data_IF_247936281343
#
_entry.id   IF_247936281343
#
_cell.length_a   1.000
_cell.length_b   1.000
_cell.length_c   1.000
_cell.angle_alpha   90.00
_cell.angle_beta   90.00
_cell.angle_gamma   90.00
#
_symmetry.space_group_name_H-M   'P 1'
#
loop_
_entity.id
_entity.type
_entity.pdbx_description
1 polymer ?
#
# COMPACT_ATOMS: atom_id res chain seq x y z
N UNK A 1 16.92 -12.32 -8.91
CA UNK A 1 17.77 -11.51 -8.88
C UNK A 1 17.57 -10.11 -8.44
N UNK A 2 17.72 -9.41 -7.57
CA UNK A 2 17.64 -7.97 -7.60
C UNK A 2 18.63 -7.53 -8.19
N UNK A 3 18.32 -6.43 -8.90
CA UNK A 3 19.23 -5.39 -10.11
C UNK A 3 19.20 -4.45 -9.54
N UNK A 4 20.46 -3.56 -9.68
CA UNK A 4 20.81 -2.02 -9.15
C UNK A 4 21.59 -1.75 -10.51
N UNK A 5 20.84 -0.36 -11.42
CA UNK A 5 21.66 -0.12 -11.82
C UNK A 5 22.08 1.63 -11.91
N UNK A 6 23.36 1.37 -11.66
CA UNK A 6 24.17 3.12 -11.14
C UNK A 6 23.90 4.21 -12.66
N UNK A 7 23.76 5.04 -12.55
CA UNK A 7 23.38 6.42 -13.46
C UNK A 7 24.23 7.45 -12.89
N UNK A 8 25.00 7.80 -13.71
CA UNK A 8 25.41 9.67 -13.59
C UNK A 8 24.55 10.20 -12.50
N UNK A 9 25.24 10.90 -11.39
CA UNK A 9 24.45 11.96 -11.29
C UNK A 9 23.83 12.81 -11.84
N UNK A 10 22.23 12.89 -11.77
CA UNK A 10 21.33 13.90 -12.59
C UNK A 10 19.99 15.13 -11.18
N UNK A 11 19.85 15.86 -10.86
CA UNK A 11 19.22 16.98 -10.57
C UNK A 11 17.77 16.47 -10.39
N UNK A 12 16.84 16.39 -9.46
CA UNK A 12 15.36 16.06 -9.63
C UNK A 12 14.59 16.61 -8.52
N UNK A 13 15.13 17.65 -8.31
CA UNK A 13 14.45 18.42 -7.16
C UNK A 13 12.96 19.38 -7.27
N UNK A 14 12.05 18.86 -7.01
CA UNK A 14 10.67 19.45 -6.92
C UNK A 14 10.93 20.73 -7.06
N UNK A 15 10.00 21.94 -7.82
CA UNK A 15 10.39 23.10 -7.63
C UNK A 15 10.03 24.24 -6.91
N UNK A 16 8.62 23.39 -5.80
CA UNK A 16 8.40 23.89 -4.65
C UNK A 16 8.15 22.89 -3.22
N UNK A 17 8.52 23.91 -2.21
CA UNK A 17 8.63 23.04 -1.38
C UNK A 17 7.61 23.42 -0.46
N UNK A 18 7.50 22.64 1.15
CA UNK A 18 6.10 23.12 1.89
C UNK A 18 4.85 22.02 0.85
N UNK A 19 5.12 21.41 0.22
CA UNK A 19 4.60 20.18 0.03
C UNK A 19 4.43 19.06 -0.61
N UNK A 20 3.81 17.98 -0.85
CA UNK A 20 3.89 16.67 -1.33
C UNK A 20 3.94 16.87 -3.02
N UNK A 21 4.86 17.14 -3.55
CA UNK A 21 5.19 16.91 -5.57
C UNK A 21 5.54 16.11 -6.07
N UNK A 22 4.94 15.71 -7.61
CA UNK A 22 5.56 14.53 -8.31
C UNK A 22 6.33 14.73 -8.95
N UNK A 23 7.47 13.73 -8.92
CA UNK A 23 8.95 13.98 -10.02
C UNK A 23 8.67 13.04 -10.58
N UNK A 24 8.66 13.05 -11.52
CA UNK A 24 8.91 12.03 -13.15
C UNK A 24 10.10 12.32 -13.57
N UNK A 25 10.91 11.03 -13.29
CA UNK A 25 12.59 10.67 -13.86
C UNK A 25 12.53 10.45 -15.11
N UNK A 26 13.20 11.50 -15.86
CA UNK A 26 13.15 11.38 -17.51
C UNK A 26 14.38 10.03 -17.66
N UNK A 27 14.01 9.27 -18.68
CA UNK A 27 14.78 8.03 -19.28
C UNK A 27 14.96 6.89 -18.59
N UNK A 28 14.17 6.23 -17.36
CA UNK A 28 13.67 5.33 -16.74
C UNK A 28 13.23 4.72 -17.80
N UNK A 29 13.46 3.10 -17.90
CA UNK A 29 12.78 2.12 -18.37
C UNK A 29 11.23 1.79 -17.81
N UNK A 30 10.71 1.33 -18.72
CA UNK A 30 9.51 0.84 -18.36
C UNK A 30 9.10 0.30 -17.32
N UNK A 31 9.79 -0.84 -16.72
CA UNK A 31 10.23 -1.91 -15.92
C UNK A 31 11.34 -1.34 -14.62
N UNK A 32 11.38 -0.39 -14.53
CA UNK A 32 11.98 0.08 -13.60
C UNK A 32 10.95 0.11 -12.52
N UNK A 33 11.70 -0.29 -11.45
CA UNK A 33 10.50 -1.28 -10.06
C UNK A 33 10.66 0.38 -8.87
N UNK A 34 11.65 1.20 -9.37
CA UNK A 34 11.89 1.84 -8.26
C UNK A 34 13.42 2.95 -8.16
N UNK A 35 14.05 4.29 -7.77
CA UNK A 35 14.84 4.93 -7.60
C UNK A 35 15.71 4.89 -6.87
N UNK A 36 16.99 5.28 -6.88
CA UNK A 36 17.92 4.94 -5.83
C UNK A 36 18.16 6.89 -5.89
N UNK A 37 18.12 7.39 -4.58
CA UNK A 37 18.20 9.00 -4.17
C UNK A 37 19.34 9.39 -3.50
N UNK A 38 19.91 10.40 -3.59
CA UNK A 38 20.91 11.06 -2.78
C UNK A 38 20.50 12.70 -2.47
N UNK A 39 20.08 12.61 -1.23
CA UNK A 39 19.06 13.78 -0.46
C UNK A 39 20.71 14.44 0.21
N UNK A 40 20.22 15.61 0.16
CA UNK A 40 21.21 16.72 0.47
C UNK A 40 20.62 17.65 1.08
N UNK A 41 20.86 18.91 2.50
CA UNK A 41 20.46 19.66 3.24
C UNK A 41 21.52 20.33 2.86
N UNK A 42 21.47 21.88 1.68
CA UNK A 42 22.78 22.77 2.11
C UNK A 42 22.53 23.76 2.52
N UNK A 43 21.18 24.20 3.64
CA UNK A 43 20.78 25.26 4.01
C UNK A 43 22.07 25.64 5.08
N UNK A 44 22.54 26.78 5.02
CA UNK A 44 23.82 27.22 5.62
C UNK A 44 23.39 27.90 7.32
N UNK A 45 22.10 27.41 7.33
CA UNK A 45 22.34 28.03 9.34
C UNK A 45 21.71 26.54 10.05
N UNK A 46 22.11 26.32 11.11
CA UNK A 46 22.05 25.24 12.33
C UNK A 46 20.08 24.98 12.40
N UNK A 47 19.44 24.37 11.19
CA UNK A 47 18.31 24.11 11.04
C UNK A 47 17.91 22.75 11.09
N UNK A 48 17.21 21.97 10.83
CA UNK A 48 16.40 20.88 10.73
C UNK A 48 15.37 20.95 10.27
N UNK A 49 15.29 20.55 8.88
CA UNK A 49 14.32 20.52 8.45
C UNK A 49 13.91 18.95 7.51
N UNK A 50 12.19 19.01 7.38
CA UNK A 50 11.89 18.02 7.10
C UNK A 50 12.19 17.24 5.57
N UNK A 51 11.85 16.03 5.25
CA UNK A 51 12.16 15.72 4.16
C UNK A 51 11.35 14.30 3.58
N UNK A 52 10.66 14.49 2.69
CA UNK A 52 9.59 12.89 2.99
C UNK A 52 10.07 12.25 1.49
N UNK A 53 9.69 10.64 1.26
CA UNK A 53 9.87 10.80 -0.30
C UNK A 53 8.66 9.11 -0.15
N UNK A 54 7.88 9.03 -0.80
CA UNK A 54 6.72 8.24 -1.32
C UNK A 54 6.61 7.54 -2.71
N UNK A 55 5.79 6.16 -2.84
CA UNK A 55 5.46 6.13 -4.49
C UNK A 55 4.38 6.74 -4.54
N UNK A 56 4.08 7.30 -5.61
CA UNK A 56 3.50 8.00 -6.19
C UNK A 56 1.76 7.53 -5.94
N UNK A 57 1.05 8.28 -5.67
CA UNK A 57 -0.67 7.46 -5.35
C UNK A 57 -0.77 6.85 -4.06
N UNK A 58 0.54 7.07 -3.36
CA UNK A 58 0.68 6.75 -1.57
C UNK A 58 -0.31 7.98 -1.06
N UNK A 59 -1.06 7.53 0.45
CA UNK A 59 -1.61 8.50 1.52
C UNK A 59 -0.39 8.73 2.85
N UNK A 60 0.54 7.80 2.71
CA UNK A 60 1.56 8.14 3.83
C UNK A 60 1.88 10.17 3.76
N UNK A 61 2.19 10.18 5.12
CA UNK A 61 2.77 11.35 5.19
C UNK A 61 3.77 11.29 6.97
N UNK A 62 4.85 11.23 5.63
CA UNK A 62 5.99 10.66 6.59
C UNK A 62 7.15 11.32 5.89
N UNK A 63 7.83 12.17 7.00
CA UNK A 63 9.26 13.33 7.15
C UNK A 63 9.74 12.31 8.33
N UNK A 64 11.37 12.81 7.50
CA UNK A 64 12.68 12.74 8.08
C UNK A 64 13.32 14.01 8.73
N UNK A 65 13.53 14.07 9.29
CA UNK A 65 14.62 15.32 9.51
C UNK A 65 16.00 15.10 9.56
N UNK A 66 16.38 16.23 8.63
CA UNK A 66 17.53 16.17 8.00
C UNK A 66 18.24 17.65 8.82
N UNK A 67 19.39 17.43 9.36
CA UNK A 67 20.12 18.80 10.32
C UNK A 67 20.57 19.13 8.99
N UNK A 68 21.54 20.22 9.37
CA UNK A 68 22.10 21.30 8.75
C UNK A 68 23.37 20.46 8.17
N UNK A 69 23.93 21.24 6.78
CA UNK A 69 24.88 20.06 6.12
C UNK A 69 24.59 18.46 5.85
N UNK A 70 23.81 17.97 5.82
CA UNK A 70 23.23 16.36 6.43
C UNK A 70 23.08 15.80 4.83
N UNK A 71 23.45 14.53 5.06
CA UNK A 71 23.39 14.41 3.93
C UNK A 71 22.95 12.30 4.06
N UNK A 72 21.64 11.88 3.33
CA UNK A 72 21.26 10.59 3.41
C UNK A 72 20.76 9.83 1.70
N UNK A 73 21.02 8.56 2.18
CA UNK A 73 20.42 7.64 0.81
C UNK A 73 18.90 7.14 0.26
N UNK A 74 18.44 7.14 -0.33
CA UNK A 74 17.00 6.67 0.40
C UNK A 74 16.75 5.41 -0.91
N UNK A 75 15.66 4.82 -1.42
CA UNK A 75 15.28 4.39 -2.44
C UNK A 75 13.47 4.42 -2.04
N UNK A 76 13.44 4.64 -3.07
CA UNK A 76 12.03 4.87 -3.51
C UNK A 76 10.65 4.31 -4.78
N UNK A 77 10.13 3.68 -4.32
CA UNK A 77 9.22 2.94 -5.50
C UNK A 77 8.56 4.09 -6.77
N UNK A 78 9.09 3.63 -7.97
CA UNK A 78 8.15 4.61 -9.19
C UNK A 78 7.06 3.59 -9.67
N UNK A 79 6.39 4.82 -10.17
CA UNK A 79 4.77 3.82 -10.47
C UNK A 79 5.38 3.71 -12.67
N UNK A 80 4.38 3.51 -13.16
CA UNK A 80 4.53 2.85 -14.47
C UNK A 80 5.33 3.57 -15.73
N UNK A 81 5.08 5.57 -14.96
CA UNK A 81 5.74 6.13 -15.96
C UNK A 81 6.63 6.85 -14.72
N UNK A 82 7.47 6.08 -14.08
CA UNK A 82 8.66 6.46 -13.78
C UNK A 82 8.65 7.59 -12.75
N UNK A 83 7.48 7.99 -11.88
CA UNK A 83 7.11 8.86 -11.28
C UNK A 83 6.77 8.44 -9.58
N UNK A 84 7.72 9.19 -8.62
CA UNK A 84 7.68 8.99 -7.23
C UNK A 84 7.03 10.88 -7.10
N UNK A 85 6.47 10.61 -5.19
CA UNK A 85 6.58 11.77 -4.90
C UNK A 85 7.41 12.22 -3.39
N UNK A 86 8.04 13.26 -3.77
CA UNK A 86 9.10 14.29 -2.39
C UNK A 86 8.59 14.76 -1.81
N UNK A 87 8.35 15.01 -0.73
CA UNK A 87 8.38 16.44 -0.22
C UNK A 87 9.44 17.10 0.34
N UNK A 88 9.58 18.19 0.19
CA UNK A 88 10.85 19.48 0.82
C UNK A 88 10.13 20.66 1.55
N UNK A 89 10.79 20.05 3.04
CA UNK A 89 10.54 21.93 3.60
C UNK A 89 11.22 23.02 3.47
N UNK A 90 12.08 23.31 2.56
CA UNK A 90 12.52 24.35 2.45
C UNK A 90 13.37 24.05 0.10
N UNK A 91 13.31 24.52 -0.58
CA UNK A 91 14.48 24.81 -1.38
C UNK A 91 15.66 24.39 -1.23
N UNK A 92 16.65 24.66 -0.13
CA UNK A 92 17.59 24.21 -0.48
C UNK A 92 18.12 22.97 0.28
N UNK A 93 17.09 22.07 0.06
CA UNK A 93 17.07 20.75 -0.09
C UNK A 93 16.99 20.08 -1.59
N UNK A 94 18.09 19.32 -1.41
CA UNK A 94 18.05 19.08 -3.04
C UNK A 94 18.07 17.39 -2.94
N UNK A 95 17.17 16.68 -4.27
CA UNK A 95 17.14 15.19 -4.51
C UNK A 95 17.99 15.05 -5.67
N UNK A 96 19.00 14.17 -5.99
CA UNK A 96 19.88 13.69 -6.75
C UNK A 96 19.55 12.11 -6.96
N UNK A 97 19.20 11.83 -8.25
CA UNK A 97 18.97 10.87 -8.61
C UNK A 97 20.85 10.21 -9.28
N UNK A 98 20.68 8.79 -8.51
CA UNK A 98 21.98 8.10 -8.59
C UNK A 98 21.67 6.90 -8.89
N UNK A 99 21.46 6.46 -9.10
CA UNK A 99 20.74 4.65 -10.02
C UNK A 99 18.80 4.40 -9.48
N UNK A 100 18.67 2.94 -10.53
CA UNK A 100 17.65 2.66 -10.19
C UNK A 100 17.82 1.09 -9.90
N UNK A 101 16.27 0.41 -9.55
CA UNK A 101 16.13 -0.70 -9.69
C UNK A 101 15.57 -1.20 -10.52
N UNK A 102 15.70 -2.45 -10.93
CA UNK A 102 14.98 -3.46 -11.72
C UNK A 102 13.67 -4.49 -11.02
N UNK A 103 13.38 -5.30 -11.63
CA UNK A 103 12.57 -6.51 -11.43
C UNK A 103 13.49 -7.20 -10.38
N UNK A 104 12.47 -7.99 -9.29
CA UNK A 104 12.92 -7.96 -7.97
C UNK A 104 13.28 -7.25 -6.98
N UNK A 105 12.84 -5.75 -6.89
CA UNK A 105 12.59 -5.32 -5.89
C UNK A 105 10.99 -4.84 -5.96
N UNK A 106 10.26 -4.99 -4.15
CA UNK A 106 9.00 -4.68 -4.38
C UNK A 106 8.95 -3.59 -3.62
N UNK A 107 8.38 -1.99 -3.73
CA UNK A 107 7.76 -1.26 -3.23
C UNK A 107 6.60 -0.97 -3.02
N UNK A 108 5.87 -1.25 -1.27
CA UNK A 108 4.92 -0.86 -1.20
C UNK A 108 4.15 0.44 -0.93
N UNK A 109 2.68 0.75 -1.77
CA UNK A 109 2.39 2.06 -1.46
C UNK A 109 1.87 2.58 -0.10
N UNK A 110 1.87 1.78 0.91
CA UNK A 110 1.62 1.96 1.97
C UNK A 110 2.56 1.28 2.86
N UNK A 111 3.12 1.79 4.31
CA UNK A 111 3.49 0.80 5.24
C UNK A 111 2.56 0.45 6.59
N UNK A 112 1.00 0.66 5.88
CA UNK A 112 -0.19 0.25 6.31
C UNK A 112 0.26 -1.57 5.91
N UNK A 113 1.41 -2.58 6.14
CA UNK A 113 0.58 -3.67 5.88
C UNK A 113 -0.52 -3.78 6.63
N UNK A 114 -1.54 -4.23 5.79
CA UNK A 114 -2.29 -5.57 6.89
C UNK A 114 -1.33 -6.06 6.85
N UNK A 115 -1.21 -6.68 8.06
CA UNK A 115 -0.01 -7.87 8.59
C UNK A 115 -0.56 -9.15 8.04
N UNK A 116 0.04 -9.64 6.77
CA UNK A 116 -0.75 -10.71 5.91
C UNK A 116 -1.31 -11.34 6.37
N UNK A 117 -2.74 -10.67 6.60
CA UNK A 117 -4.06 -11.88 6.89
C UNK A 117 -3.76 -13.03 5.90
N UNK A 118 -3.39 -14.04 6.21
CA UNK A 118 -2.69 -15.11 5.71
C UNK A 118 -3.89 -15.65 4.66
N UNK A 119 -3.43 -15.28 3.62
CA UNK A 119 -3.89 -15.69 2.81
C UNK A 119 -3.68 -17.17 2.29
N UNK A 120 -4.46 -18.16 2.74
CA UNK A 120 -5.42 -19.74 2.97
C UNK A 120 -5.77 -19.78 4.36
N UNK A 121 -6.83 -18.97 4.51
CA UNK A 121 -8.06 -20.31 5.41
C UNK A 121 -9.52 -19.78 4.21
N UNK A 122 -9.26 -20.30 3.11
CA UNK A 122 -10.40 -20.96 2.72
C UNK A 122 -10.79 -22.66 3.81
N UNK A 123 -11.07 -22.56 4.39
CA UNK A 123 -12.01 -23.44 5.26
C UNK A 123 -12.71 -24.11 4.23
N UNK A 124 -12.85 -25.06 3.45
CA UNK A 124 -13.70 -25.50 2.90
C UNK A 124 -15.08 -25.49 3.44
N UNK A 125 -15.80 -24.82 2.98
CA UNK A 125 -17.33 -24.74 3.73
C UNK A 125 -17.86 -25.99 3.25
N UNK A 126 -17.70 -27.37 4.32
CA UNK A 126 -18.16 -28.56 3.84
C UNK A 126 -19.49 -28.37 3.95
N UNK A 127 -20.84 -28.82 2.94
CA UNK A 127 -21.89 -28.26 3.10
C UNK A 127 -22.41 -28.51 4.71
N UNK A 128 -23.23 -28.01 4.91
CA UNK A 128 -23.69 -28.68 6.30
C UNK A 128 -24.28 -30.01 6.57
N UNK A 129 -23.91 -30.97 6.08
CA UNK A 129 -24.47 -32.56 6.37
C UNK A 129 -23.84 -32.90 8.04
N UNK A 130 -25.64 -32.56 8.75
CA UNK A 130 -26.30 -33.74 9.38
C UNK A 130 -25.32 -34.04 10.32
N UNK A 131 -25.06 -33.42 11.32
CA UNK A 131 -24.15 -34.29 12.76
C UNK A 131 -25.57 -34.91 13.58
N UNK A 132 -25.99 -35.75 13.11
CA UNK A 132 -26.57 -36.19 14.74
C UNK A 132 -26.16 -36.07 15.75
N UNK A 133 -26.95 -35.44 16.84
CA UNK A 133 -26.25 -35.37 17.91
C UNK A 133 -26.72 -37.43 18.54
N UNK A 134 -25.78 -38.29 19.49
CA UNK A 134 -26.79 -39.33 19.98
C UNK A 134 -27.10 -38.75 20.88
N UNK A 135 -28.38 -39.30 20.92
CA UNK A 135 -28.99 -39.02 22.68
C UNK A 135 -28.24 -39.42 23.86
N UNK A 136 -27.82 -37.99 24.37
CA UNK A 136 -27.25 -38.21 25.96
C UNK A 136 -26.71 -37.39 26.88
N UNK A 137 -26.04 -36.20 25.58
CA UNK A 137 -24.97 -35.96 26.03
C UNK A 137 -25.52 -34.05 25.33
N UNK A 138 -26.29 -33.33 26.22
CA UNK A 138 -26.65 -32.25 26.53
C UNK A 138 -25.84 -31.33 27.42
N UNK A 139 -24.72 -29.94 27.42
CA UNK A 139 -24.53 -29.37 28.10
C UNK A 139 -23.23 -28.88 27.57
N UNK A 140 -22.71 -27.48 26.78
CA UNK A 140 -23.69 -26.16 26.57
C UNK A 140 -22.77 -25.04 26.43
N UNK A 141 -23.31 -24.38 25.34
CA UNK A 141 -22.66 -22.61 25.23
C UNK A 141 -24.00 -22.30 24.48
N UNK A 142 -24.89 -21.53 25.06
CA UNK A 142 -26.48 -20.59 24.61
C UNK A 142 -25.62 -19.35 24.45
N UNK A 143 -26.11 -18.97 23.48
CA UNK A 143 -26.15 -17.78 22.67
C UNK A 143 -27.04 -16.96 23.58
N UNK A 144 -27.03 -16.39 24.83
CA UNK A 144 -27.92 -15.22 24.86
C UNK A 144 -27.20 -13.72 25.26
N UNK A 145 -27.74 -12.91 23.99
CA UNK A 145 -28.87 -12.43 24.12
C UNK A 145 -29.23 -11.13 23.21
N UNK A 146 -30.23 -10.80 22.45
CA UNK A 146 -30.20 -9.53 21.32
C UNK A 146 -30.67 -8.80 22.77
N UNK A 147 -30.42 -7.23 21.92
CA UNK A 147 -31.65 -6.41 21.78
C UNK A 147 -30.74 -4.70 21.42
N UNK A 148 -31.76 -4.20 20.22
CA UNK A 148 -31.88 -2.48 20.03
C UNK A 148 -30.43 -2.04 19.89
N UNK A 149 -30.85 -1.39 18.52
CA UNK A 149 -31.39 -0.06 18.34
C UNK A 149 -31.61 -0.11 16.88
N UNK A 150 -33.10 0.80 16.24
CA UNK A 150 -33.33 1.17 15.56
C UNK A 150 -32.73 2.13 14.27
N UNK A 151 -32.79 1.94 12.89
CA UNK A 151 -32.43 2.79 11.99
C UNK A 151 -32.83 2.15 10.71
N UNK A 152 -33.99 2.76 10.16
CA UNK A 152 -34.59 1.97 8.96
C UNK A 152 -33.86 2.66 7.28
N UNK A 153 -34.11 1.73 6.64
CA UNK A 153 -34.49 1.72 5.21
C UNK A 153 -33.97 0.33 4.56
N UNK A 154 -34.83 -0.32 3.96
CA UNK A 154 -35.16 -0.99 2.30
C UNK A 154 -34.39 -2.49 2.22
N UNK A 155 -35.19 -3.23 2.46
CA UNK A 155 -34.42 -3.94 1.25
C UNK A 155 -35.67 -4.69 0.81
N UNK A 156 -35.69 -4.69 -0.44
CA UNK A 156 -36.18 -5.28 -1.86
C UNK A 156 -35.36 -6.44 -2.47
N UNK A 157 -35.81 -7.95 -2.19
CA UNK A 157 -34.82 -8.41 -3.10
C UNK A 157 -36.18 -9.53 -3.50
N UNK A 158 -36.04 -9.08 -4.86
CA UNK A 158 -37.00 -10.03 -5.69
C UNK A 158 -36.25 -11.51 -5.93
N UNK A 159 -37.15 -12.18 -5.28
CA UNK A 159 -37.09 -13.79 -5.45
C UNK A 159 -37.26 -13.94 -7.10
N UNK A 160 -36.26 -14.66 -7.84
CA UNK A 160 -36.01 -15.59 -9.12
C UNK A 160 -36.28 -16.71 -8.39
N UNK A 161 -37.25 -17.04 -9.20
CA UNK A 161 -38.00 -18.68 -9.36
C UNK A 161 -36.93 -19.26 -10.06
N UNK A 162 -36.00 -20.37 -9.69
CA UNK A 162 -35.43 -21.94 -10.43
C UNK A 162 -36.82 -22.75 -10.36
N UNK A 163 -36.84 -23.12 -12.02
CA UNK A 163 -37.17 -24.04 -12.65
C UNK A 163 -36.99 -25.32 -12.03
N UNK A 164 -38.16 -26.04 -11.41
CA UNK A 164 -37.36 -27.29 -10.84
C UNK A 164 -37.96 -28.46 -12.20
N UNK A 165 -37.03 -29.07 -12.06
CA UNK A 165 -36.91 -30.12 -13.11
C UNK A 165 -37.18 -31.46 -13.21
N UNK A 166 -38.94 -31.80 -13.19
CA UNK A 166 -39.74 -32.79 -13.25
C UNK A 166 -38.33 -34.11 -13.39
N UNK A 167 -38.55 -35.26 -12.35
CA UNK A 167 -37.85 -36.79 -12.77
C UNK A 167 -38.96 -37.70 -12.87
N UNK A 168 -39.96 -38.47 -14.38
CA UNK A 168 -40.51 -39.08 -14.70
C UNK A 168 -40.38 -39.18 -15.78
N UNK A 169 -39.62 -39.05 -16.71
CA UNK A 169 -39.69 -40.27 -18.34
C UNK A 169 -38.24 -40.48 -18.29
N UNK A 170 -37.81 -41.68 -17.37
CA UNK A 170 -37.83 -43.15 -18.06
C UNK A 170 -37.24 -43.79 -17.02
#
# INVERSE_FOLDING_TARGET
MQTFFPVPKSEITPPVAGSWQKVTVPGLPGWATGVVLHLINNKDVQEVLDIGLRKNGSVDDRHTAMGHFEHFGAMVGVDGSGTFEAYLEHPDQQIWLIGYTGPGVTFHRLALLPKASAANNTVPIIPAGIYQARPGCARGFSVKTATALVGWCITTVIWASVPEISPSQW
#
